data_IF_633631461824
#
_entry.id   IF_633631461824
#
_cell.length_a   1.000
_cell.length_b   1.000
_cell.length_c   1.000
_cell.angle_alpha   90.00
_cell.angle_beta   90.00
_cell.angle_gamma   90.00
#
_symmetry.space_group_name_H-M   'P 1'
#
loop_
_entity.id
_entity.type
_entity.pdbx_description
1 polymer ?
#
# COMPACT_ATOMS: atom_id res chain seq x y z
N UNK A 1 -3.87 -10.20 -72.53
CA UNK A 1 -3.88 -10.64 -71.67
C UNK A 1 -4.37 -9.18 -70.70
N UNK A 2 -5.26 -8.82 -70.32
CA UNK A 2 -5.75 -7.77 -69.61
C UNK A 2 -6.37 -8.11 -68.27
N UNK A 3 -5.04 -6.76 -67.88
CA UNK A 3 -4.81 -7.19 -65.74
C UNK A 3 -6.67 -6.26 -65.57
N UNK A 4 -7.42 -6.67 -64.45
CA UNK A 4 -8.40 -5.85 -64.49
C UNK A 4 -8.12 -5.09 -63.21
N UNK A 5 -8.32 -3.86 -63.48
CA UNK A 5 -7.91 -2.94 -62.27
C UNK A 5 -9.16 -2.87 -61.42
N UNK A 6 -9.23 -3.08 -60.43
CA UNK A 6 -10.32 -3.20 -59.78
C UNK A 6 -10.41 -2.55 -58.74
N UNK A 7 -11.27 -1.03 -58.94
CA UNK A 7 -10.84 0.25 -57.81
C UNK A 7 -11.22 -0.04 -56.33
N UNK A 8 -12.15 -0.99 -56.15
CA UNK A 8 -12.70 -1.15 -54.84
C UNK A 8 -10.82 -1.99 -54.13
N UNK A 9 -9.90 -2.20 -54.66
CA UNK A 9 -8.58 -3.23 -54.17
C UNK A 9 -7.56 -2.08 -54.03
N UNK A 10 -7.55 -0.83 -54.71
CA UNK A 10 -6.76 0.64 -54.58
C UNK A 10 -7.21 1.24 -53.03
N UNK A 11 -8.32 1.29 -52.93
CA UNK A 11 -9.23 1.49 -52.27
C UNK A 11 -8.47 1.17 -50.55
N UNK A 12 -8.41 -0.40 -50.41
CA UNK A 12 -7.88 -0.98 -49.62
C UNK A 12 -6.76 -0.94 -49.10
N UNK A 13 -5.58 -0.85 -50.43
CA UNK A 13 -4.22 -0.72 -50.28
C UNK A 13 -4.32 0.69 -49.32
N UNK A 14 -5.02 1.98 -49.84
CA UNK A 14 -4.84 3.39 -49.20
C UNK A 14 -5.02 3.51 -48.07
N UNK A 15 -5.44 2.42 -46.99
CA UNK A 15 -6.47 2.44 -45.75
C UNK A 15 -5.23 1.60 -45.05
N UNK A 16 -4.17 1.01 -45.55
CA UNK A 16 -3.26 0.34 -44.77
C UNK A 16 -2.29 1.06 -44.58
N UNK A 17 -1.87 2.06 -45.59
CA UNK A 17 -0.43 2.89 -45.16
C UNK A 17 -0.70 3.99 -44.24
N UNK A 18 -1.85 4.51 -43.66
CA UNK A 18 -2.56 5.19 -42.84
C UNK A 18 -2.20 4.90 -41.47
N UNK A 19 -1.58 3.52 -41.26
CA UNK A 19 -1.69 3.23 -39.77
C UNK A 19 -0.37 2.85 -39.23
N UNK A 20 0.59 3.46 -39.96
CA UNK A 20 1.99 3.32 -39.82
C UNK A 20 3.13 3.97 -39.31
N UNK A 21 2.24 5.81 -39.19
CA UNK A 21 2.93 6.63 -38.71
C UNK A 21 2.61 7.36 -37.23
N UNK A 22 2.22 6.37 -36.43
CA UNK A 22 1.59 7.03 -35.18
C UNK A 22 2.93 6.09 -33.97
N UNK A 23 3.99 6.07 -34.40
CA UNK A 23 5.02 5.30 -33.98
C UNK A 23 6.43 6.06 -34.07
N UNK A 24 6.45 7.32 -33.52
CA UNK A 24 7.52 7.68 -33.35
C UNK A 24 8.10 8.04 -32.19
N UNK A 25 8.19 7.11 -31.58
CA UNK A 25 8.91 6.89 -29.97
C UNK A 25 10.05 6.57 -29.97
N UNK A 26 11.38 7.80 -29.84
CA UNK A 26 12.33 7.76 -29.62
C UNK A 26 12.67 7.49 -28.51
N UNK A 27 13.23 5.96 -28.55
CA UNK A 27 13.57 5.29 -27.80
C UNK A 27 14.83 5.10 -27.60
N UNK A 28 15.01 6.43 -26.36
CA UNK A 28 16.20 6.56 -25.82
C UNK A 28 16.91 5.35 -25.16
N UNK A 29 18.47 4.87 -24.98
CA UNK A 29 18.42 3.71 -24.83
C UNK A 29 17.98 3.49 -23.03
N UNK A 30 17.58 2.75 -22.36
CA UNK A 30 17.60 2.90 -20.96
C UNK A 30 19.05 2.53 -20.65
N UNK A 31 19.44 4.27 -19.77
CA UNK A 31 20.65 3.67 -19.28
C UNK A 31 20.18 3.38 -17.66
N UNK A 32 21.33 2.49 -17.16
CA UNK A 32 21.11 2.67 -15.96
C UNK A 32 21.37 3.56 -15.15
N UNK A 33 19.28 3.99 -14.80
CA UNK A 33 19.82 5.33 -13.31
C UNK A 33 19.42 4.56 -12.39
N UNK A 34 21.11 4.24 -11.83
CA UNK A 34 21.52 4.11 -10.58
C UNK A 34 20.86 5.39 -10.23
N UNK A 35 19.09 5.65 -9.66
CA UNK A 35 18.87 6.25 -8.78
C UNK A 35 19.28 6.21 -7.51
N UNK A 36 20.40 7.55 -7.51
CA UNK A 36 20.87 7.89 -6.33
C UNK A 36 19.75 8.03 -4.89
N UNK A 37 19.75 7.31 -4.03
CA UNK A 37 18.43 7.05 -3.34
C UNK A 37 19.08 8.28 -2.50
N UNK A 38 17.55 9.08 -2.86
CA UNK A 38 16.92 9.90 -1.97
C UNK A 38 17.00 9.80 -0.15
N UNK A 39 18.12 9.62 0.20
CA UNK A 39 18.45 9.81 1.65
C UNK A 39 17.64 10.98 2.12
N UNK A 40 16.80 10.84 2.79
CA UNK A 40 15.74 11.42 3.99
C UNK A 40 16.79 12.43 5.20
N UNK A 41 16.87 13.39 4.93
CA UNK A 41 18.15 14.10 5.71
C UNK A 41 17.83 14.32 7.08
N UNK A 42 19.46 13.45 7.35
CA UNK A 42 19.53 12.78 8.79
C UNK A 42 19.56 13.27 9.41
N UNK A 43 18.71 13.50 10.76
CA UNK A 43 18.96 13.74 12.29
C UNK A 43 16.96 14.06 12.57
N UNK A 44 16.59 14.59 12.27
CA UNK A 44 15.04 15.23 11.80
C UNK A 44 14.09 13.82 11.87
N UNK A 45 14.63 13.55 10.36
CA UNK A 45 13.15 12.43 9.67
C UNK A 45 13.28 11.19 10.33
N UNK A 46 14.37 10.66 10.55
CA UNK A 46 14.54 9.55 11.60
C UNK A 46 13.83 9.02 12.95
N UNK A 47 13.70 10.51 13.77
CA UNK A 47 13.23 10.58 15.01
C UNK A 47 11.80 10.57 14.78
N UNK A 48 11.22 11.88 13.59
CA UNK A 48 10.11 12.30 13.32
C UNK A 48 9.41 11.43 12.55
N UNK A 49 9.81 10.23 11.84
CA UNK A 49 9.04 8.89 11.38
C UNK A 49 9.27 7.90 12.31
N UNK A 50 10.24 7.44 13.34
CA UNK A 50 10.33 6.77 14.33
C UNK A 50 9.33 7.06 15.46
N UNK A 51 8.26 8.35 15.68
CA UNK A 51 7.33 8.76 15.94
C UNK A 51 6.05 8.58 15.58
N UNK A 52 6.02 8.44 13.81
CA UNK A 52 5.06 8.50 13.49
C UNK A 52 4.96 6.81 12.89
N UNK A 53 5.69 5.99 12.57
CA UNK A 53 5.77 4.57 12.89
C UNK A 53 5.32 4.18 14.06
N UNK A 54 5.94 4.83 14.63
CA UNK A 54 4.56 4.85 16.57
C UNK A 54 3.44 5.60 16.22
N UNK A 55 2.70 5.67 15.63
CA UNK A 55 1.67 4.49 15.61
C UNK A 55 0.83 4.01 14.27
N UNK A 56 1.47 2.77 13.56
CA UNK A 56 0.96 2.05 13.39
C UNK A 56 -0.08 0.91 14.45
N UNK A 57 0.62 1.04 15.73
CA UNK A 57 -0.52 1.00 16.89
C UNK A 57 -1.94 1.55 16.54
N UNK A 58 -2.18 2.60 16.22
CA UNK A 58 -3.68 3.14 15.69
C UNK A 58 -4.25 2.45 14.61
N UNK A 59 -3.72 2.30 13.74
CA UNK A 59 -4.76 1.16 13.14
C UNK A 59 -5.13 -0.06 13.91
N UNK A 60 -3.83 -0.78 14.20
CA UNK A 60 -4.53 -1.73 16.09
C UNK A 60 -4.95 -1.32 16.79
N UNK A 61 -4.84 -0.47 17.84
CA UNK A 61 -5.75 -0.22 18.88
C UNK A 61 -7.19 0.75 18.21
N UNK A 62 -7.22 1.27 17.27
CA UNK A 62 -8.28 1.61 16.78
C UNK A 62 -9.55 0.26 16.60
N UNK A 63 -8.64 -0.84 15.69
CA UNK A 63 -9.48 -1.53 15.29
C UNK A 63 -9.51 -2.83 16.67
N UNK A 64 -8.81 -2.70 17.62
CA UNK A 64 -8.64 -2.97 19.31
C UNK A 64 -9.99 -2.57 19.55
N UNK A 65 -9.99 -1.16 19.92
CA UNK A 65 -10.96 -0.78 20.61
C UNK A 65 -12.42 -0.91 19.68
N UNK A 66 -12.48 -1.50 18.33
CA UNK A 66 -13.61 -1.46 17.42
C UNK A 66 -13.93 -3.05 18.00
N UNK A 67 -13.02 -4.02 18.28
CA UNK A 67 -13.31 -5.17 18.72
C UNK A 67 -14.01 -5.09 20.34
N UNK A 68 -13.37 -4.65 21.42
CA UNK A 68 -13.58 -3.96 22.76
C UNK A 68 -15.13 -3.42 22.62
N UNK A 69 -15.42 -2.80 21.93
CA UNK A 69 -17.07 -1.94 21.99
C UNK A 69 -17.83 -3.27 21.08
N UNK A 70 -17.37 -4.28 20.52
CA UNK A 70 -18.27 -5.20 20.37
C UNK A 70 -18.88 -4.84 18.97
N UNK A 71 -18.09 -4.29 18.57
CA UNK A 71 -18.14 -3.90 16.16
C UNK A 71 -18.13 -4.97 15.42
N UNK A 72 -18.92 -5.33 14.74
CA UNK A 72 -18.94 -6.59 13.88
C UNK A 72 -17.75 -6.35 12.96
N UNK A 73 -17.08 -6.93 12.82
CA UNK A 73 -16.18 -7.40 11.39
C UNK A 73 -16.89 -7.35 10.16
N UNK A 74 -17.05 -6.47 9.09
CA UNK A 74 -17.91 -6.12 8.30
C UNK A 74 -16.65 -6.44 7.06
N UNK A 75 -16.89 -7.27 6.35
CA UNK A 75 -16.00 -8.02 5.16
C UNK A 75 -16.23 -7.42 3.97
N UNK A 76 -16.61 -6.81 3.86
CA UNK A 76 -16.58 -5.35 2.82
C UNK A 76 -16.02 -4.45 2.91
N UNK A 77 -15.48 -4.29 3.55
CA UNK A 77 -14.74 -3.00 4.18
C UNK A 77 -13.75 -2.40 3.28
N UNK A 78 -12.95 -4.08 3.40
CA UNK A 78 -11.39 -4.28 3.36
C UNK A 78 -11.17 -4.21 1.62
N UNK A 79 -10.01 -4.00 1.46
CA UNK A 79 -9.72 -4.08 -0.03
C UNK A 79 -9.85 -5.05 -1.14
N UNK A 80 -10.17 -5.12 -2.03
CA UNK A 80 -10.23 -6.52 -2.69
C UNK A 80 -8.71 -7.04 -3.41
N UNK A 81 -9.34 -8.53 -2.84
CA UNK A 81 -7.40 -9.02 -2.95
C UNK A 81 -7.38 -9.12 -4.59
N UNK A 82 -8.57 -9.16 -5.22
CA UNK A 82 -8.71 -9.30 -6.87
C UNK A 82 -7.82 -8.04 -7.46
N UNK A 83 -7.71 -6.91 -6.86
CA UNK A 83 -7.33 -5.57 -7.15
C UNK A 83 -5.47 -6.07 -6.99
N UNK A 84 -4.85 -6.73 -6.39
CA UNK A 84 -3.77 -7.02 -6.36
C UNK A 84 -2.57 -6.61 -7.77
N UNK A 85 -3.23 -7.16 -8.79
CA UNK A 85 -2.98 -7.59 -10.01
C UNK A 85 -3.25 -6.00 -10.55
N UNK A 86 -4.16 -5.36 -10.43
CA UNK A 86 -4.61 -3.96 -10.80
C UNK A 86 -3.13 -2.46 -10.73
N UNK A 87 -2.33 -2.84 -9.33
CA UNK A 87 -1.51 -1.65 -9.25
C UNK A 87 -0.07 -2.22 -10.01
N UNK A 88 -0.31 -1.36 -11.31
CA UNK A 88 0.72 -1.54 -12.09
C UNK A 88 2.55 -0.56 -11.86
N UNK A 89 1.61 0.33 -11.44
CA UNK A 89 3.23 1.90 -10.83
C UNK A 89 3.84 1.36 -9.38
N UNK A 90 5.19 1.65 -9.66
CA UNK A 90 5.28 1.63 -8.13
C UNK A 90 4.90 2.64 -7.16
N UNK A 91 4.30 3.62 -7.29
CA UNK A 91 3.50 4.37 -6.43
C UNK A 91 2.11 3.39 -5.89
N UNK A 92 1.63 3.60 -6.83
CA UNK A 92 0.22 2.80 -6.78
C UNK A 92 0.62 1.18 -5.62
N UNK A 93 1.29 0.36 -5.80
CA UNK A 93 1.89 -0.81 -5.20
C UNK A 93 1.99 -0.59 -4.28
N UNK A 94 2.97 0.21 -3.57
CA UNK A 94 3.84 1.29 -2.17
C UNK A 94 2.21 1.82 -1.53
N UNK A 95 1.64 2.32 -2.00
CA UNK A 95 0.05 3.02 -1.51
C UNK A 95 -1.21 2.15 -0.88
N UNK A 96 -0.84 0.82 -1.74
CA UNK A 96 -1.79 0.23 -2.08
C UNK A 96 -1.10 -1.33 -0.75
N UNK A 97 0.27 -1.07 -0.75
CA UNK A 97 0.87 -2.52 0.54
C UNK A 97 0.54 -1.76 1.71
N UNK A 98 0.25 -0.41 1.71
CA UNK A 98 0.27 0.05 3.26
C UNK A 98 -1.55 -0.03 3.09
N UNK A 99 -2.14 -0.19 2.49
CA UNK A 99 -3.65 -0.62 2.38
C UNK A 99 -3.98 -1.99 3.06
N UNK A 100 -3.33 -2.86 2.15
CA UNK A 100 -3.16 -4.20 2.60
C UNK A 100 -2.39 -4.59 3.57
N UNK A 101 -1.64 -4.08 4.36
CA UNK A 101 -1.07 -3.81 5.42
C UNK A 101 -2.31 -3.59 6.78
N UNK A 102 -2.96 -2.48 6.70
CA UNK A 102 -4.08 -1.79 7.33
C UNK A 102 -5.59 -3.27 7.55
N UNK A 103 -5.15 -3.74 6.46
CA UNK A 103 -6.34 -4.73 6.13
C UNK A 103 -6.40 -5.68 7.12
N UNK A 104 -4.83 -6.22 6.42
CA UNK A 104 -4.33 -7.42 7.32
C UNK A 104 -4.48 -7.17 8.98
N UNK A 105 -3.85 -5.76 9.37
CA UNK A 105 -4.37 -5.59 11.17
C UNK A 105 -5.71 -5.67 10.98
N UNK A 106 -6.69 -5.24 10.23
CA UNK A 106 -8.08 -5.35 10.77
C UNK A 106 -8.58 -6.96 10.78
N UNK A 107 -8.33 -7.33 9.87
CA UNK A 107 -8.51 -8.65 10.11
C UNK A 107 -7.99 -9.94 11.31
N UNK A 108 -6.90 -9.71 11.31
CA UNK A 108 -6.22 -10.31 12.73
C UNK A 108 -6.43 -9.67 13.66
N UNK A 109 -7.07 -8.95 13.92
CA UNK A 109 -7.47 -7.93 15.28
C UNK A 109 -9.13 -9.00 15.83
N UNK A 110 -9.96 -9.21 14.53
CA UNK A 110 -11.31 -9.72 14.37
C UNK A 110 -10.77 -11.34 14.52
N UNK A 111 -9.63 -12.05 14.63
CA UNK A 111 -9.60 -13.45 14.40
C UNK A 111 -9.81 -13.82 13.17
N UNK A 112 -10.05 -13.19 12.01
CA UNK A 112 -10.36 -13.80 10.63
C UNK A 112 -9.49 -14.40 9.96
N UNK A 113 -9.23 -15.87 10.09
CA UNK A 113 -8.00 -16.15 10.15
C UNK A 113 -7.88 -16.34 8.80
N UNK A 114 -8.70 -16.91 8.06
CA UNK A 114 -8.58 -16.91 6.30
C UNK A 114 -8.08 -15.39 5.96
N UNK A 115 -8.94 -13.99 6.04
CA UNK A 115 -8.34 -13.21 5.69
C UNK A 115 -7.26 -12.60 6.20
N UNK A 116 -6.62 -13.03 7.44
CA UNK A 116 -5.16 -12.53 7.55
C UNK A 116 -4.26 -13.33 6.73
N UNK A 117 -4.51 -14.63 6.35
CA UNK A 117 -3.56 -15.17 5.41
C UNK A 117 -3.84 -14.44 4.29
N UNK A 118 -4.79 -14.49 3.38
CA UNK A 118 -4.80 -13.89 1.95
C UNK A 118 -4.85 -12.63 2.11
N UNK A 119 -4.84 -11.20 2.68
CA UNK A 119 -4.33 -10.13 2.94
C UNK A 119 -2.33 -10.25 3.14
N UNK A 120 -2.32 -11.27 3.95
CA UNK A 120 -0.60 -11.77 3.80
C UNK A 120 -0.72 -11.91 2.68
N UNK A 121 -1.14 -12.83 1.85
CA UNK A 121 -0.60 -13.26 0.55
C UNK A 121 -0.37 -12.32 -0.46
N UNK A 122 -1.64 -11.57 -0.23
CA UNK A 122 -1.47 -10.39 -1.66
C UNK A 122 -0.42 -8.91 -1.18
N UNK A 123 0.13 -9.14 -0.02
CA UNK A 123 0.82 -8.31 0.25
C UNK A 123 2.44 -8.62 -0.02
N UNK A 124 2.75 -9.55 0.40
CA UNK A 124 3.57 -10.17 0.05
C UNK A 124 3.83 -10.25 -1.91
N UNK A 125 3.03 -10.42 -2.58
CA UNK A 125 2.89 -9.96 -4.12
C UNK A 125 3.33 -8.69 -4.40
N UNK A 126 3.24 -7.85 -3.32
CA UNK A 126 3.30 -6.37 -3.32
C UNK A 126 4.66 -6.33 -3.14
N UNK A 127 5.25 -6.57 -2.14
CA UNK A 127 6.47 -6.94 -1.34
C UNK A 127 7.61 -6.83 -3.00
N UNK A 128 7.53 -8.23 -3.03
CA UNK A 128 8.25 -9.15 -4.37
C UNK A 128 7.99 -7.78 -5.73
N UNK A 129 6.64 -7.25 -6.37
CA UNK A 129 6.64 -6.45 -7.27
C UNK A 129 7.42 -4.85 -6.63
N UNK A 130 7.77 -4.71 -5.45
CA UNK A 130 8.50 -3.80 -4.96
C UNK A 130 9.67 -3.70 -5.01
N UNK A 131 10.24 -4.96 -5.30
CA UNK A 131 11.72 -5.54 -4.88
C UNK A 131 12.20 -4.89 -3.79
N UNK A 132 11.48 -5.43 -2.43
CA UNK A 132 11.80 -5.31 -0.95
C UNK A 132 11.14 -6.74 -0.24
N UNK A 133 11.90 -7.69 -0.86
CA UNK A 133 11.34 -9.61 -0.66
C UNK A 133 12.19 -9.51 0.93
N UNK A 134 13.52 -8.54 0.92
CA UNK A 134 14.76 -9.00 2.03
C UNK A 134 14.19 -8.35 3.28
N UNK A 135 12.99 -7.29 3.27
CA UNK A 135 11.93 -6.71 4.67
C UNK A 135 11.30 -7.66 5.22
N UNK A 136 10.73 -9.01 4.54
CA UNK A 136 10.05 -9.75 5.06
C UNK A 136 10.57 -11.26 4.98
N UNK A 137 10.56 -11.82 6.14
CA UNK A 137 10.94 -13.42 6.62
C UNK A 137 10.52 -14.54 5.98
N UNK A 138 11.07 -15.20 5.29
CA UNK A 138 10.85 -16.62 4.40
C UNK A 138 9.75 -16.57 5.36
N UNK A 139 10.28 -16.93 6.24
CA UNK A 139 8.78 -17.89 7.31
C UNK A 139 7.58 -16.91 8.19
N UNK A 140 7.41 -16.11 7.93
CA UNK A 140 6.39 -14.97 8.19
C UNK A 140 4.87 -15.60 8.08
N UNK A 141 4.40 -16.55 7.19
CA UNK A 141 3.43 -16.99 6.89
C UNK A 141 3.23 -17.99 7.47
N UNK A 142 3.96 -19.32 7.71
CA UNK A 142 4.52 -20.03 9.20
C UNK A 142 4.45 -19.32 10.71
N UNK A 143 4.88 -18.10 10.70
CA UNK A 143 4.81 -17.64 12.00
C UNK A 143 3.11 -17.30 12.24
N UNK A 144 2.57 -16.81 11.26
CA UNK A 144 1.16 -16.19 11.03
C UNK A 144 0.17 -17.55 11.42
N UNK A 145 0.48 -18.78 10.51
CA UNK A 145 -0.05 -20.03 10.79
C UNK A 145 -0.21 -20.37 11.99
N UNK A 146 1.40 -20.32 12.72
CA UNK A 146 1.47 -20.99 14.10
C UNK A 146 0.82 -19.99 14.89
N UNK A 147 0.65 -19.05 14.84
CA UNK A 147 0.17 -18.08 16.14
C UNK A 147 -1.43 -17.70 15.57
N UNK A 148 -2.41 -18.19 14.86
CA UNK A 148 -3.25 -17.85 14.19
C UNK A 148 -4.51 -18.13 15.51
N UNK A 149 -4.21 -18.48 17.09
CA UNK A 149 -5.06 -18.55 18.05
C UNK A 149 -4.86 -17.47 19.11
N UNK A 150 -3.68 -16.96 18.78
CA UNK A 150 -2.76 -16.08 20.04
C UNK A 150 -2.98 -14.68 19.08
N UNK A 151 -3.90 -13.91 19.60
CA UNK A 151 -4.09 -12.51 18.52
C UNK A 151 -3.29 -11.74 19.35
N UNK A 152 -2.18 -11.91 20.35
CA UNK A 152 -0.90 -10.69 20.71
C UNK A 152 0.33 -11.12 19.98
N UNK A 153 0.25 -12.07 19.40
CA UNK A 153 1.43 -12.97 18.88
C UNK A 153 1.07 -12.78 17.51
N UNK A 154 -0.24 -12.30 16.85
CA UNK A 154 -0.60 -12.10 15.53
C UNK A 154 0.13 -10.34 15.38
N UNK A 155 -0.54 -9.73 16.35
CA UNK A 155 -0.89 -8.20 16.29
C UNK A 155 1.24 -8.03 16.24
N UNK A 156 2.16 -8.59 17.54
CA UNK A 156 3.41 -8.63 17.46
C UNK A 156 4.03 -8.73 16.32
N UNK A 157 3.69 -10.15 15.68
CA UNK A 157 4.12 -10.43 14.38
C UNK A 157 4.63 -9.45 13.29
N UNK A 158 2.96 -8.76 12.91
CA UNK A 158 2.86 -8.29 11.29
C UNK A 158 3.16 -6.71 12.02
N UNK A 159 2.99 -6.19 13.29
CA UNK A 159 3.52 -4.42 13.46
C UNK A 159 5.26 -4.72 13.27
N UNK A 160 5.75 -5.80 13.53
CA UNK A 160 7.22 -5.91 13.34
C UNK A 160 7.76 -6.13 12.19
N UNK A 161 6.76 -6.88 11.59
CA UNK A 161 6.85 -6.77 9.99
C UNK A 161 7.02 -5.86 8.92
N UNK A 162 5.79 -4.81 9.38
CA UNK A 162 5.75 -3.68 9.03
C UNK A 162 6.58 -2.57 9.57
N UNK A 163 7.27 -2.63 10.42
CA UNK A 163 8.57 -2.03 10.75
C UNK A 163 9.70 -2.65 9.99
N UNK A 164 9.96 -3.56 9.74
CA UNK A 164 11.29 -4.05 9.37
C UNK A 164 10.99 -3.49 8.13
N UNK A 165 9.86 -3.98 7.04
CA UNK A 165 9.34 -3.48 5.81
C UNK A 165 9.74 -1.51 5.43
N UNK A 166 9.34 -0.86 6.63
CA UNK A 166 9.18 0.36 6.62
C UNK A 166 10.93 1.08 6.76
N UNK A 167 11.56 0.39 7.81
CA UNK A 167 13.29 0.20 7.77
C UNK A 167 13.89 -0.23 7.15
N UNK A 168 13.71 -1.16 5.94
CA UNK A 168 14.85 -1.66 4.93
C UNK A 168 14.32 -0.72 3.89
N UNK A 169 13.46 -0.17 3.50
CA UNK A 169 12.83 1.03 2.33
C UNK A 169 13.94 2.48 2.82
N UNK A 170 13.89 2.15 4.17
CA UNK A 170 14.75 4.20 4.48
C UNK A 170 16.01 3.57 4.32
N UNK A 171 16.64 2.52 4.59
CA UNK A 171 17.92 2.38 4.54
C UNK A 171 18.24 1.86 3.41
N UNK A 172 17.51 1.81 2.29
CA UNK A 172 17.95 1.20 0.78
C UNK A 172 18.02 2.48 0.56
N UNK A 173 17.74 3.89 1.24
CA UNK A 173 17.13 5.48 0.67
C UNK A 173 15.87 5.50 -0.48
N UNK A 174 15.12 4.64 -0.36
CA UNK A 174 13.89 4.84 -0.72
C UNK A 174 12.85 5.04 0.05
N UNK A 175 13.18 6.30 0.75
CA UNK A 175 12.55 6.87 1.36
C UNK A 175 10.91 7.39 0.93
N UNK A 176 10.64 7.91 0.14
CA UNK A 176 9.75 8.33 -1.02
C UNK A 176 8.48 7.19 -0.59
N UNK A 177 9.30 5.75 -1.42
CA UNK A 177 8.30 4.73 -1.51
C UNK A 177 7.89 4.59 -0.13
N UNK A 178 8.93 4.15 1.06
CA UNK A 178 8.12 4.18 2.57
C UNK A 178 7.01 5.11 2.98
N UNK A 179 7.34 6.20 2.61
CA UNK A 179 6.34 7.14 2.68
C UNK A 179 4.84 7.19 2.21
N UNK A 180 4.91 6.20 0.98
CA UNK A 180 3.72 5.80 0.49
C UNK A 180 2.85 4.48 0.40
N UNK A 181 3.67 3.76 1.30
CA UNK A 181 2.88 2.78 2.16
C UNK A 181 2.41 3.16 3.69
N UNK A 182 3.28 4.15 4.29
CA UNK A 182 2.92 4.53 5.55
C UNK A 182 1.73 5.52 5.23
N UNK A 183 1.41 6.39 4.31
CA UNK A 183 0.11 7.28 3.53
C UNK A 183 -1.06 5.91 3.55
N UNK A 184 -0.44 5.29 2.54
CA UNK A 184 -1.60 4.20 2.33
C UNK A 184 -2.49 3.52 3.20
N UNK A 185 -1.43 3.11 4.74
CA UNK A 185 -1.84 2.51 6.06
C UNK A 185 -2.81 3.31 7.06
N UNK A 186 -2.36 4.78 6.71
CA UNK A 186 -2.67 5.21 7.72
C UNK A 186 -4.11 5.84 7.14
N UNK A 187 -4.16 5.75 5.86
CA UNK A 187 -6.07 6.57 5.08
C UNK A 187 -6.92 5.18 4.95
N UNK A 188 -6.21 4.05 5.08
CA UNK A 188 -7.28 2.71 5.25
C UNK A 188 -7.61 2.70 6.33
N UNK A 189 -6.56 2.83 7.63
CA UNK A 189 -7.30 2.54 8.69
C UNK A 189 -8.28 3.67 9.31
N UNK A 190 -8.38 4.69 9.04
CA UNK A 190 -9.05 6.02 9.11
C UNK A 190 -10.38 5.28 8.71
N UNK A 191 -10.25 5.27 6.98
CA UNK A 191 -11.61 4.77 6.41
C UNK A 191 -12.13 3.66 7.51
N UNK A 192 -11.62 2.30 7.53
CA UNK A 192 -12.37 1.10 8.10
C UNK A 192 -12.38 2.01 9.44
N UNK A 193 -11.93 2.44 10.46
CA UNK A 193 -12.63 2.94 11.65
C UNK A 193 -13.76 3.89 11.40
N UNK A 194 -13.77 4.87 10.41
CA UNK A 194 -15.10 5.87 10.32
C UNK A 194 -16.33 5.16 9.43
N UNK A 195 -15.96 4.09 8.94
CA UNK A 195 -17.37 3.47 8.36
C UNK A 195 -17.90 2.52 9.24
N UNK A 196 -17.00 1.57 10.09
CA UNK A 196 -17.45 0.92 11.43
C UNK A 196 -18.39 2.00 12.14
N UNK A 197 -17.54 3.34 12.00
CA UNK A 197 -18.55 4.19 13.22
C UNK A 197 -19.72 4.51 13.08
N UNK A 198 -20.36 4.41 11.61
CA UNK A 198 -21.56 5.11 10.95
C UNK A 198 -22.67 4.56 11.95
N UNK A 199 -22.85 3.30 12.57
CA UNK A 199 -23.79 2.74 13.17
C UNK A 199 -23.42 2.81 14.37
N UNK A 200 -22.24 3.25 15.31
CA UNK A 200 -21.93 3.55 16.51
C UNK A 200 -21.48 5.09 16.92
N UNK A 201 -21.45 6.02 16.43
CA UNK A 201 -21.30 7.46 16.44
C UNK A 201 -21.87 8.17 17.85
N UNK A 202 -22.33 7.16 18.43
CA UNK A 202 -23.52 7.59 19.91
C UNK A 202 -21.95 7.24 20.52
N UNK A 203 -21.27 6.06 20.45
CA UNK A 203 -20.39 6.23 21.27
C UNK A 203 -19.07 7.26 21.47
N UNK A 204 -19.08 7.98 22.74
CA UNK A 204 -18.23 8.63 23.08
C UNK A 204 -16.89 8.47 22.79
N UNK A 205 -16.12 7.21 23.11
CA UNK A 205 -14.86 6.10 22.70
C UNK A 205 -14.26 6.53 21.74
N UNK A 206 -15.32 6.27 20.34
CA UNK A 206 -14.90 5.98 18.91
C UNK A 206 -15.01 7.30 18.75
N UNK A 207 -16.05 8.44 18.84
CA UNK A 207 -15.43 9.04 18.48
C UNK A 207 -14.31 10.19 19.21
N UNK A 208 -14.22 9.44 20.11
CA UNK A 208 -12.66 10.08 20.85
C UNK A 208 -11.66 9.66 19.90
N UNK A 209 -11.65 8.00 18.92
CA UNK A 209 -11.02 7.53 18.55
C UNK A 209 -10.41 8.33 17.36
N UNK A 210 -11.84 8.87 16.93
CA UNK A 210 -11.59 9.78 15.38
C UNK A 210 -10.94 10.71 15.50
N UNK A 211 -11.41 11.87 16.59
CA UNK A 211 -10.66 12.70 17.12
C UNK A 211 -8.86 12.87 17.20
N UNK A 212 -8.78 11.53 18.35
CA UNK A 212 -7.18 11.37 18.29
C UNK A 212 -6.47 11.37 17.03
N UNK A 213 -6.90 11.05 15.87
CA UNK A 213 -6.18 10.82 14.90
C UNK A 213 -5.78 12.18 14.28
N UNK A 214 -6.12 12.91 14.51
CA UNK A 214 -5.63 14.33 14.32
C UNK A 214 -4.29 14.62 14.51
N UNK A 215 -3.58 14.12 15.34
CA UNK A 215 -2.45 14.08 15.68
C UNK A 215 -1.31 13.76 14.74
N UNK A 216 -1.28 12.16 14.56
CA UNK A 216 -1.13 11.60 13.14
C UNK A 216 -1.17 11.66 12.08
N UNK A 217 -2.27 12.64 11.83
CA UNK A 217 -2.58 13.55 10.26
C UNK A 217 -2.06 14.50 10.15
N UNK A 218 -1.72 15.26 11.13
CA UNK A 218 -0.48 16.64 11.18
C UNK A 218 0.62 15.58 11.07
N UNK A 219 1.49 14.93 11.42
CA UNK A 219 2.52 14.66 11.53
C UNK A 219 2.75 13.84 10.26
N UNK A 220 1.71 12.67 9.88
CA UNK A 220 1.83 12.47 8.09
C UNK A 220 1.92 13.55 7.22
N UNK A 221 1.25 14.71 6.91
CA UNK A 221 0.87 15.95 6.05
C UNK A 221 2.90 16.34 6.11
N UNK A 222 3.27 16.56 7.54
CA UNK A 222 4.84 17.00 7.58
C UNK A 222 5.62 16.68 6.97
N UNK A 223 5.42 15.05 7.01
CA UNK A 223 6.62 13.94 6.28
C UNK A 223 6.42 13.63 4.98
N UNK A 224 4.84 14.21 4.26
CA UNK A 224 4.92 14.33 3.33
C UNK A 224 5.41 15.31 2.30
N UNK A 225 5.39 16.39 2.69
CA UNK A 225 5.57 17.48 2.26
C UNK A 225 7.14 17.51 2.27
N UNK A 226 7.66 16.78 2.85
CA UNK A 226 9.45 16.03 2.28
C UNK A 226 10.00 15.76 1.42
N UNK A 227 8.98 14.66 0.90
CA UNK A 227 8.99 14.01 -0.39
C UNK A 227 7.86 14.60 -1.39
N UNK A 228 7.34 15.58 -1.27
CA UNK A 228 6.12 16.36 -2.22
C UNK A 228 7.22 16.28 -3.49
N UNK A 229 8.47 17.04 -3.61
CA UNK A 229 8.56 17.45 -5.22
C UNK A 229 9.51 15.95 -5.57
N UNK A 230 9.94 15.24 -4.83
CA UNK A 230 10.22 13.89 -5.46
C UNK A 230 9.09 13.38 -6.55
N UNK A 231 9.96 13.18 -7.85
CA UNK A 231 9.29 12.85 -8.71
C UNK A 231 8.26 11.82 -8.98
N UNK A 232 9.02 10.45 -8.06
CA UNK A 232 8.54 9.13 -7.81
C UNK A 232 6.63 9.23 -7.02
N UNK A 233 6.72 10.43 -6.12
CA UNK A 233 5.54 10.46 -5.77
C UNK A 233 4.47 11.95 -6.19
N UNK A 234 5.58 12.79 -7.30
CA UNK A 234 4.43 13.75 -7.86
C UNK A 234 3.40 13.23 -9.17
#
# INVERSE_FOLDING_TARGET
MKLLFNPKIAIILSAVVLLVSACNMNRKPSGNNEQSGEKLEKANVEESVREFVYPLPTAFEATEMLNRIGAAYILTLSNPLSNVERYLTEKSKAINLGIYGADLSYASTYNQKQATIDYMDVSKKLVDALNISGAVGEDIIDQIEANQDNKDSLVSIITNTFYDTYEFLNQADRGSVSMLVLAGSWVEALYIVTHITEDTFQNKEMVKIVMDQKASLNTLVELMSVVKDNPAIA
#
